data_IF_289150578717
#
_entry.id   IF_289150578717
#
_cell.length_a   1.000
_cell.length_b   1.000
_cell.length_c   1.000
_cell.angle_alpha   90.00
_cell.angle_beta   90.00
_cell.angle_gamma   90.00
#
_symmetry.space_group_name_H-M   'P 1'
#
loop_
_entity.id
_entity.type
_entity.pdbx_description
1 polymer ?
#
# COMPACT_ATOMS: atom_id res chain seq x y z
N UNK A 1 -11.58 16.92 -33.22
CA UNK A 1 -10.71 16.31 -32.18
C UNK A 1 -11.43 14.90 -32.23
N UNK A 2 -10.94 14.09 -32.54
CA UNK A 2 -11.35 12.50 -32.53
C UNK A 2 -10.92 11.77 -31.00
N UNK A 3 -12.16 11.56 -30.49
CA UNK A 3 -11.60 10.66 -28.95
C UNK A 3 -10.77 9.34 -29.00
N UNK A 4 -9.88 9.12 -28.89
CA UNK A 4 -9.17 7.76 -29.53
C UNK A 4 -9.37 6.79 -28.04
N UNK A 5 -9.61 5.37 -28.64
CA UNK A 5 -9.80 4.50 -27.63
C UNK A 5 -8.93 4.70 -25.82
N UNK A 6 -8.44 4.85 -26.42
CA UNK A 6 -7.21 5.27 -25.09
C UNK A 6 -7.76 6.29 -24.08
N UNK A 7 -8.89 7.96 -24.82
CA UNK A 7 -9.09 8.13 -24.33
C UNK A 7 -10.38 7.87 -23.32
N UNK A 8 -11.36 7.20 -23.92
CA UNK A 8 -12.17 6.52 -23.83
C UNK A 8 -12.17 5.18 -22.19
N UNK A 9 -10.96 4.83 -22.26
CA UNK A 9 -10.19 3.92 -21.42
C UNK A 9 -10.18 5.00 -20.10
N UNK A 10 -9.61 5.83 -20.57
CA UNK A 10 -9.08 7.07 -18.92
C UNK A 10 -10.47 7.28 -18.73
N UNK A 11 -11.26 8.06 -19.38
CA UNK A 11 -12.97 8.25 -19.37
C UNK A 11 -13.45 7.76 -18.35
N UNK A 12 -13.74 6.16 -18.79
CA UNK A 12 -14.43 5.01 -18.07
C UNK A 12 -13.77 4.85 -16.57
N UNK A 13 -12.47 4.77 -16.55
CA UNK A 13 -11.88 4.69 -15.35
C UNK A 13 -12.18 5.86 -14.19
N UNK A 14 -12.64 7.09 -14.78
CA UNK A 14 -12.71 8.43 -13.82
C UNK A 14 -13.84 8.42 -13.16
N UNK A 15 -15.07 8.06 -14.40
CA UNK A 15 -16.11 7.51 -14.08
C UNK A 15 -16.69 6.71 -13.18
N UNK A 16 -15.60 5.53 -13.57
CA UNK A 16 -15.88 4.55 -12.23
C UNK A 16 -15.51 4.99 -10.80
N UNK A 17 -14.17 5.78 -11.01
CA UNK A 17 -13.69 6.22 -9.73
C UNK A 17 -14.80 7.17 -9.49
N UNK A 18 -15.19 8.14 -10.05
CA UNK A 18 -16.03 9.38 -9.36
C UNK A 18 -17.61 8.22 -8.52
N UNK A 19 -18.00 7.32 -9.85
CA UNK A 19 -19.17 6.32 -8.73
C UNK A 19 -18.50 5.55 -7.46
N UNK A 20 -17.69 5.51 -7.77
CA UNK A 20 -17.09 4.40 -6.41
C UNK A 20 -16.83 5.61 -5.18
N UNK A 21 -16.13 6.64 -5.33
CA UNK A 21 -16.03 7.73 -4.58
C UNK A 21 -17.60 8.51 -3.81
N UNK A 22 -18.83 8.68 -4.88
CA UNK A 22 -19.68 8.99 -4.46
C UNK A 22 -20.42 7.63 -3.90
N UNK A 23 -20.11 6.94 -3.63
CA UNK A 23 -21.14 5.49 -2.77
C UNK A 23 -20.11 5.24 -1.82
N UNK A 24 -19.07 5.34 -1.27
CA UNK A 24 -17.58 5.33 -0.38
C UNK A 24 -18.14 6.59 0.64
N UNK A 25 -18.03 7.75 -0.11
CA UNK A 25 -18.29 8.60 0.60
C UNK A 25 -16.72 9.37 1.21
N UNK A 26 -16.57 10.75 1.87
CA UNK A 26 -15.06 11.00 2.10
C UNK A 26 -14.33 10.00 3.52
N UNK A 27 -15.25 10.24 4.07
CA UNK A 27 -14.92 9.49 5.48
C UNK A 27 -14.92 8.13 5.75
N UNK A 28 -15.11 7.11 4.63
CA UNK A 28 -14.79 6.10 4.32
C UNK A 28 -13.50 5.98 3.40
N UNK A 29 -12.94 7.06 2.65
CA UNK A 29 -11.75 6.87 1.95
C UNK A 29 -10.58 7.80 3.01
N UNK A 30 -10.62 8.40 3.72
CA UNK A 30 -9.78 8.89 4.66
C UNK A 30 -9.41 8.07 5.87
N UNK A 31 -10.50 7.48 6.34
CA UNK A 31 -10.92 5.96 7.42
C UNK A 31 -10.18 4.80 7.12
N UNK A 32 -9.60 4.76 5.80
CA UNK A 32 -9.24 3.85 4.79
C UNK A 32 -8.03 4.38 5.52
N UNK A 33 -7.18 5.23 4.75
CA UNK A 33 -6.08 6.06 4.30
C UNK A 33 -5.38 6.02 6.21
N UNK A 34 -6.32 6.96 6.97
CA UNK A 34 -5.42 7.50 8.05
C UNK A 34 -5.62 6.32 8.75
N UNK A 35 -6.30 5.23 8.70
CA UNK A 35 -6.29 3.78 9.63
C UNK A 35 -5.55 2.96 9.31
N UNK A 36 -4.89 2.90 7.96
CA UNK A 36 -3.61 2.17 7.54
C UNK A 36 -2.07 2.96 8.15
N UNK A 37 -2.34 4.16 8.62
CA UNK A 37 -1.39 5.29 8.47
C UNK A 37 -1.22 5.09 9.84
N UNK A 38 -2.45 5.11 10.65
CA UNK A 38 -2.07 5.32 12.67
C UNK A 38 -1.89 3.96 12.88
N UNK A 39 -2.84 3.05 11.90
CA UNK A 39 -2.34 1.41 12.57
C UNK A 39 -0.64 1.10 12.11
N UNK A 40 -0.24 1.57 11.12
CA UNK A 40 1.50 1.20 11.02
C UNK A 40 2.67 1.77 12.16
N UNK A 41 1.76 3.38 12.33
CA UNK A 41 2.23 3.68 13.10
C UNK A 41 2.56 2.77 14.98
N UNK A 42 1.05 2.67 15.00
CA UNK A 42 1.15 2.05 16.68
C UNK A 42 1.62 0.63 16.19
N UNK A 43 1.71 -0.15 15.50
CA UNK A 43 2.39 -1.08 14.91
C UNK A 43 4.26 -1.12 15.04
N UNK A 44 4.10 -0.06 14.41
CA UNK A 44 6.27 0.58 14.90
C UNK A 44 6.07 0.53 16.17
N UNK A 45 5.40 1.49 16.85
CA UNK A 45 5.61 1.69 18.06
C UNK A 45 5.75 0.60 19.16
N UNK A 46 4.62 -0.59 19.46
CA UNK A 46 4.56 -1.40 20.39
C UNK A 46 4.50 -2.68 19.74
N UNK A 47 4.39 -3.08 18.49
CA UNK A 47 5.14 -4.66 17.68
C UNK A 47 5.89 -5.42 19.14
N UNK A 48 7.08 -4.67 19.74
CA UNK A 48 7.83 -5.59 20.44
C UNK A 48 6.81 -5.89 21.82
N UNK A 49 6.38 -4.83 22.41
CA UNK A 49 5.90 -4.40 23.88
C UNK A 49 4.53 -5.71 23.80
N UNK A 50 3.96 -5.53 22.41
CA UNK A 50 3.02 -6.70 22.38
C UNK A 50 3.37 -8.18 22.21
N UNK A 51 4.28 -8.23 21.30
CA UNK A 51 5.45 -9.47 21.71
C UNK A 51 6.20 -10.31 22.86
N UNK A 52 6.47 -9.27 23.50
CA UNK A 52 6.82 -9.54 25.12
C UNK A 52 5.57 -10.01 26.18
N UNK A 53 4.92 -8.97 26.06
CA UNK A 53 3.52 -9.40 26.47
C UNK A 53 2.83 -10.87 26.17
N UNK A 54 2.88 -11.18 24.96
CA UNK A 54 2.32 -12.86 24.45
C UNK A 54 3.54 -13.75 25.14
N UNK A 55 4.67 -13.18 25.35
CA UNK A 55 5.33 -14.07 25.56
C UNK A 55 5.58 -14.60 27.03
N UNK A 56 5.53 -12.99 28.05
CA UNK A 56 4.97 -13.79 29.32
C UNK A 56 3.40 -14.15 30.04
N UNK A 57 2.99 -14.10 29.09
CA UNK A 57 1.77 -14.71 29.54
C UNK A 57 1.44 -15.85 28.74
N UNK A 58 1.65 -15.99 27.55
CA UNK A 58 0.93 -17.44 26.96
C UNK A 58 2.66 -18.05 26.99
N UNK A 59 3.73 -17.73 26.85
CA UNK A 59 5.07 -18.40 26.64
C UNK A 59 5.25 -18.43 24.75
N UNK A 60 4.11 -17.62 24.11
CA UNK A 60 4.21 -18.17 23.02
C UNK A 60 4.60 -18.42 21.41
N UNK A 61 6.52 -17.66 21.93
CA UNK A 61 7.63 -17.54 21.44
C UNK A 61 8.35 -19.22 22.11
N UNK A 62 8.33 -19.17 23.01
CA UNK A 62 8.87 -20.61 23.41
C UNK A 62 7.79 -21.92 23.03
N UNK A 63 6.69 -22.15 23.41
CA UNK A 63 5.81 -22.92 22.03
C UNK A 63 6.02 -22.81 20.95
N UNK A 64 5.98 -21.81 20.54
CA UNK A 64 6.33 -21.85 18.54
C UNK A 64 8.03 -22.45 18.40
N UNK A 65 8.30 -21.98 19.27
CA UNK A 65 10.27 -22.39 19.34
C UNK A 65 10.05 -24.45 19.46
N UNK A 66 9.04 -24.63 20.03
CA UNK A 66 8.99 -25.88 20.59
C UNK A 66 8.51 -26.89 19.06
N UNK A 67 7.17 -26.05 18.68
CA UNK A 67 7.11 -26.18 16.96
C UNK A 67 8.05 -27.21 16.24
N UNK A 68 8.36 -25.76 15.86
CA UNK A 68 10.09 -25.83 14.73
C UNK A 68 11.33 -26.48 15.36
N UNK A 69 11.61 -26.72 16.56
CA UNK A 69 12.38 -27.99 16.35
C UNK A 69 11.86 -29.16 16.25
N UNK A 70 10.31 -29.31 16.47
CA UNK A 70 9.81 -30.78 16.02
C UNK A 70 9.62 -31.03 14.66
N UNK A 71 9.09 -29.52 13.61
CA UNK A 71 8.93 -30.22 12.35
C UNK A 71 9.78 -29.66 11.42
N UNK A 72 10.88 -28.68 12.14
CA UNK A 72 11.96 -28.40 11.21
C UNK A 72 13.24 -29.03 11.83
N UNK A 73 13.45 -29.69 11.15
CA UNK A 73 14.79 -30.55 11.29
C UNK A 73 16.22 -29.18 10.91
N UNK A 74 16.31 -28.14 11.93
CA UNK A 74 16.58 -27.11 11.52
C UNK A 74 18.58 -27.53 11.86
N UNK A 75 19.29 -27.90 11.15
CA UNK A 75 20.81 -27.53 11.20
C UNK A 75 21.32 -26.78 12.33
N UNK A 76 21.39 -27.16 13.67
CA UNK A 76 22.06 -26.54 14.17
C UNK A 76 23.30 -25.43 13.90
N UNK A 77 22.99 -24.66 13.70
CA UNK A 77 23.94 -23.83 12.84
C UNK A 77 25.27 -24.24 13.26
N UNK A 78 25.99 -24.83 12.36
CA UNK A 78 27.67 -24.80 12.28
C UNK A 78 28.19 -23.93 13.35
N UNK A 79 28.71 -23.87 14.24
CA UNK A 79 29.28 -22.77 15.26
C UNK A 79 30.75 -22.32 14.43
N UNK A 80 31.01 -22.28 12.98
CA UNK A 80 31.95 -21.97 12.25
C UNK A 80 31.42 -20.45 11.67
N UNK A 81 30.14 -20.46 11.42
CA UNK A 81 29.46 -20.03 10.98
C UNK A 81 28.53 -18.70 11.46
N UNK A 82 28.83 -18.91 12.79
CA UNK A 82 28.28 -18.06 13.79
C UNK A 82 29.56 -17.29 13.97
N UNK A 83 30.58 -17.87 14.27
CA UNK A 83 32.02 -16.99 14.13
C UNK A 83 32.34 -16.31 13.07
N UNK A 84 31.76 -16.52 11.75
CA UNK A 84 31.66 -16.03 10.62
C UNK A 84 31.20 -14.58 10.71
N UNK A 85 30.27 -14.32 11.22
CA UNK A 85 28.74 -13.07 10.73
C UNK A 85 28.63 -12.32 12.22
N UNK A 86 29.24 -12.79 13.26
CA UNK A 86 29.89 -11.82 14.57
C UNK A 86 28.21 -11.68 15.27
N UNK A 87 27.81 -12.77 15.09
CA UNK A 87 26.51 -12.63 15.98
C UNK A 87 26.52 -12.57 17.47
N UNK A 88 25.99 -12.30 18.19
CA UNK A 88 25.71 -12.03 19.54
C UNK A 88 25.52 -13.26 20.12
N UNK A 89 26.56 -13.90 21.27
CA UNK A 89 26.60 -14.94 21.93
C UNK A 89 25.12 -15.52 22.60
N UNK A 90 23.82 -14.78 22.07
CA UNK A 90 22.47 -15.45 22.49
C UNK A 90 21.95 -16.51 21.44
N UNK A 91 22.58 -16.67 20.61
CA UNK A 91 22.25 -17.65 19.50
C UNK A 91 22.47 -19.23 19.83
N UNK A 92 22.03 -19.55 20.81
CA UNK A 92 22.42 -21.11 21.63
C UNK A 92 20.85 -22.09 20.88
N UNK A 93 20.05 -21.36 20.30
CA UNK A 93 19.28 -22.45 19.88
C UNK A 93 18.41 -21.02 18.53
N UNK A 94 19.05 -21.47 17.74
CA UNK A 94 17.97 -21.24 16.42
C UNK A 94 16.53 -21.45 16.47
N UNK A 95 16.15 -22.21 16.97
CA UNK A 95 14.65 -21.99 16.68
C UNK A 95 14.35 -20.67 17.23
N UNK A 96 14.56 -20.57 18.56
CA UNK A 96 13.71 -19.89 19.79
C UNK A 96 14.10 -18.41 18.88
N UNK A 97 15.30 -18.01 18.43
CA UNK A 97 15.32 -16.89 17.48
C UNK A 97 14.48 -16.55 16.29
N UNK A 98 14.02 -17.63 15.83
CA UNK A 98 13.04 -17.77 14.55
C UNK A 98 12.12 -17.49 15.34
N UNK A 99 11.79 -18.16 16.03
CA UNK A 99 9.85 -18.01 16.99
C UNK A 99 9.98 -16.89 17.57
N UNK A 100 11.20 -15.74 18.02
CA UNK A 100 10.69 -14.66 18.85
C UNK A 100 10.47 -13.49 17.92
N UNK A 101 11.47 -13.93 16.36
CA UNK A 101 11.38 -12.68 15.62
C UNK A 101 9.79 -13.53 14.99
N UNK A 102 9.63 -14.48 14.29
CA UNK A 102 8.08 -14.62 14.13
C UNK A 102 6.65 -13.86 15.02
N UNK A 103 7.04 -13.83 16.09
CA UNK A 103 6.67 -13.60 17.27
C UNK A 103 5.60 -11.92 17.23
N UNK A 104 7.44 -11.92 17.35
CA UNK A 104 7.38 -10.21 16.44
C UNK A 104 6.47 -9.55 15.41
N UNK A 105 7.19 -10.24 14.74
CA UNK A 105 6.46 -10.21 12.91
C UNK A 105 4.43 -9.83 13.33
N UNK A 106 4.37 -11.10 13.56
CA UNK A 106 2.69 -11.21 13.77
C UNK A 106 2.56 -10.49 14.92
N UNK A 107 2.99 -9.66 15.70
CA UNK A 107 2.59 -8.73 16.71
C UNK A 107 2.29 -7.80 16.09
N UNK A 108 3.25 -7.13 14.95
CA UNK A 108 3.37 -5.76 14.30
C UNK A 108 2.07 -6.16 13.30
N UNK A 109 1.90 -7.49 12.55
CA UNK A 109 0.64 -7.89 11.89
C UNK A 109 -0.77 -7.81 12.40
N UNK A 110 -0.80 -7.59 13.90
CA UNK A 110 -1.94 -7.96 14.75
C UNK A 110 -2.34 -6.44 14.44
N UNK A 111 -1.42 -5.40 15.91
CA UNK A 111 -2.08 -4.47 15.56
C UNK A 111 -2.03 -3.16 14.38
N UNK A 112 -1.22 -3.46 13.31
CA UNK A 112 -2.02 -3.01 12.12
C UNK A 112 -2.96 -2.93 11.86
N UNK A 113 -3.40 -4.48 11.58
CA UNK A 113 -4.81 -4.95 11.63
C UNK A 113 -5.45 -4.40 12.09
N UNK A 114 -5.47 -4.39 13.54
CA UNK A 114 -6.20 -3.91 14.85
C UNK A 114 -6.65 -2.48 14.40
N UNK A 115 -5.52 -1.89 15.02
CA UNK A 115 -5.52 -0.50 14.55
C UNK A 115 -5.81 -0.14 13.75
N UNK A 116 -5.72 -0.19 12.06
CA UNK A 116 -6.36 0.10 11.06
C UNK A 116 -7.63 0.26 11.00
N UNK A 117 -8.31 -1.09 11.64
CA UNK A 117 -9.74 -1.43 11.82
C UNK A 117 -10.27 -0.83 12.35
N UNK A 118 -9.93 -0.45 14.07
CA UNK A 118 -10.71 0.81 15.01
C UNK A 118 -10.54 1.95 14.12
N UNK A 119 -9.83 2.36 13.54
CA UNK A 119 -9.86 3.69 12.66
C UNK A 119 -11.24 3.44 11.86
N UNK A 120 -11.00 2.59 11.74
CA UNK A 120 -11.77 2.74 10.26
C UNK A 120 -13.27 2.58 10.15
N UNK A 121 -13.74 1.68 11.63
CA UNK A 121 -15.13 1.59 12.10
C UNK A 121 -14.95 2.90 12.72
N UNK A 122 -14.34 3.68 13.78
CA UNK A 122 -14.55 5.24 13.81
C UNK A 122 -15.28 5.99 13.16
N UNK A 123 -14.41 5.87 12.05
CA UNK A 123 -14.73 7.00 11.09
C UNK A 123 -16.39 6.40 10.33
N UNK A 124 -16.52 4.81 9.94
CA UNK A 124 -17.46 4.80 9.54
C UNK A 124 -18.48 4.66 10.59
N UNK A 125 -18.35 5.02 11.67
CA UNK A 125 -19.83 5.01 12.84
C UNK A 125 -19.97 7.08 12.73
N UNK A 126 -18.89 7.67 12.55
CA UNK A 126 -19.43 8.87 12.60
C UNK A 126 -19.92 9.29 11.00
N UNK A 127 -19.66 8.47 10.02
CA UNK A 127 -20.40 8.51 8.65
C UNK A 127 -21.70 8.21 8.82
N UNK A 128 -22.42 7.10 9.97
CA UNK A 128 -23.19 7.08 10.27
C UNK A 128 -24.26 7.49 10.58
N UNK A 129 -23.62 8.40 11.22
CA UNK A 129 -24.34 9.97 12.47
C UNK A 129 -24.37 10.92 11.09
N UNK A 130 -23.31 11.30 10.45
CA UNK A 130 -23.31 12.09 9.51
C UNK A 130 -23.97 11.91 8.17
N UNK A 131 -24.88 10.87 8.30
CA UNK A 131 -25.49 10.31 6.99
C UNK A 131 -27.10 11.05 7.05
N UNK A 132 -27.37 11.58 7.78
CA UNK A 132 -28.45 12.21 7.68
C UNK A 132 -28.19 13.73 7.34
N UNK A 133 -28.77 14.13 7.00
CA UNK A 133 -28.58 15.61 6.38
C UNK A 133 -27.96 15.91 5.12
N UNK A 134 -27.84 17.53 4.62
CA UNK A 134 -27.33 18.09 3.43
C UNK A 134 -25.92 17.64 3.51
N UNK A 135 -24.98 17.70 5.03
CA UNK A 135 -23.58 17.08 4.77
C UNK A 135 -23.17 15.72 4.63
N UNK A 136 -24.48 15.04 4.36
CA UNK A 136 -24.42 13.44 3.77
C UNK A 136 -23.78 13.41 1.53
N UNK A 137 -24.65 15.14 1.30
CA UNK A 137 -24.23 15.38 0.13
C UNK A 137 -22.95 15.80 -0.25
N UNK A 138 -22.40 16.12 0.63
CA UNK A 138 -20.84 17.34 0.90
C UNK A 138 -19.83 15.90 0.90
N UNK A 139 -20.57 15.06 1.29
CA UNK A 139 -19.08 13.80 2.57
C UNK A 139 -19.56 13.13 0.85
N UNK A 140 -20.16 12.81 0.13
CA UNK A 140 -20.03 11.82 -1.19
C UNK A 140 -19.60 12.46 -1.97
N UNK A 141 -19.92 14.34 -2.19
CA UNK A 141 -19.13 14.62 -3.17
C UNK A 141 -17.64 14.96 -3.03
N UNK A 142 -17.17 15.36 -1.82
CA UNK A 142 -15.57 15.33 -1.74
C UNK A 142 -14.80 13.52 -1.62
N UNK A 143 -15.91 12.70 -1.33
CA UNK A 143 -15.45 11.27 -1.45
C UNK A 143 -14.93 11.31 -3.11
N UNK A 144 -15.93 11.60 -3.70
CA UNK A 144 -15.95 11.31 -5.29
C UNK A 144 -14.77 12.26 -6.06
N UNK A 145 -14.65 13.47 -5.48
CA UNK A 145 -13.48 14.36 -5.43
C UNK A 145 -12.06 13.48 -5.50
N UNK A 146 -11.94 13.29 -3.93
CA UNK A 146 -10.94 12.47 -3.94
C UNK A 146 -10.58 11.16 -4.60
N UNK A 147 -11.57 10.83 -4.41
CA UNK A 147 -11.10 9.18 -5.59
C UNK A 147 -10.65 9.24 -6.73
N UNK A 148 -11.49 10.07 -7.61
CA UNK A 148 -11.08 11.17 -9.10
C UNK A 148 -10.01 11.33 -8.77
N UNK A 149 -9.22 12.33 -8.06
CA UNK A 149 -7.80 12.99 -8.08
C UNK A 149 -7.06 11.88 -7.41
N UNK A 150 -6.98 10.94 -6.80
CA UNK A 150 -5.83 9.89 -6.56
C UNK A 150 -5.63 9.15 -7.23
N UNK A 151 -6.85 8.73 -8.33
CA UNK A 151 -6.78 7.82 -9.74
C UNK A 151 -6.26 8.60 -10.65
N UNK A 152 -5.94 9.80 -10.69
CA UNK A 152 -6.06 10.63 -11.76
C UNK A 152 -4.41 10.90 -11.62
N UNK A 153 -4.35 10.57 -10.67
CA UNK A 153 -2.56 10.68 -10.16
C UNK A 153 -2.01 10.00 -10.21
N UNK A 154 -2.33 8.72 -9.50
CA UNK A 154 -2.08 6.84 -9.91
C UNK A 154 -1.83 6.99 -11.70
N UNK A 155 -2.55 7.77 -12.32
CA UNK A 155 -2.68 7.38 -13.63
C UNK A 155 -1.65 8.26 -14.70
N UNK A 156 -1.31 9.21 -14.20
CA UNK A 156 -0.18 10.22 -14.70
C UNK A 156 1.00 9.45 -13.83
N UNK A 157 1.12 8.93 -12.96
CA UNK A 157 2.31 8.61 -12.65
C UNK A 157 2.63 6.91 -13.50
N UNK A 158 1.52 5.95 -13.77
CA UNK A 158 1.92 5.42 -14.59
C UNK A 158 1.90 5.74 -15.55
N UNK A 159 1.76 6.87 -16.46
CA UNK A 159 1.41 7.34 -18.01
C UNK A 159 2.41 7.48 -17.88
N UNK A 160 3.46 8.50 -17.37
CA UNK A 160 4.80 8.74 -17.11
C UNK A 160 5.83 8.17 -17.27
N UNK A 161 5.73 7.22 -16.38
CA UNK A 161 6.70 6.05 -16.13
C UNK A 161 6.82 5.20 -17.11
N UNK A 162 5.61 4.69 -17.91
CA UNK A 162 5.13 3.74 -19.23
C UNK A 162 5.69 4.36 -20.50
N UNK A 163 6.00 5.56 -20.60
CA UNK A 163 5.74 6.33 -22.12
C UNK A 163 7.06 5.93 -22.22
N UNK A 164 7.92 6.34 -21.63
CA UNK A 164 9.89 6.16 -21.31
C UNK A 164 10.29 4.48 -21.90
N UNK A 165 9.85 4.13 -21.45
CA UNK A 165 10.41 2.91 -21.91
C UNK A 165 9.39 2.19 -23.05
N UNK A 166 8.18 2.25 -23.30
CA UNK A 166 7.35 2.07 -24.62
C UNK A 166 8.04 2.35 -25.80
N UNK A 167 8.39 4.11 -26.29
CA UNK A 167 8.90 4.83 -26.65
C UNK A 167 10.31 4.34 -27.40
N UNK A 168 11.50 4.05 -26.01
CA UNK A 168 12.55 2.57 -26.85
C UNK A 168 12.18 1.40 -26.71
N UNK A 169 11.26 1.20 -26.30
CA UNK A 169 10.65 -0.48 -27.22
C UNK A 169 10.31 -0.38 -28.90
N UNK A 170 9.36 1.07 -28.98
CA UNK A 170 9.32 1.50 -30.61
C UNK A 170 10.27 1.50 -31.34
N UNK A 171 11.45 2.56 -30.69
CA UNK A 171 12.00 2.81 -31.71
C UNK A 171 13.37 1.27 -31.78
N UNK A 172 13.29 0.56 -30.81
CA UNK A 172 14.04 -1.25 -31.22
C UNK A 172 13.04 -1.93 -32.16
N UNK A 173 11.84 -1.22 -32.67
CA UNK A 173 11.03 -1.85 -33.64
C UNK A 173 9.82 -3.20 -33.13
N UNK A 174 9.65 -2.85 -32.12
CA UNK A 174 8.86 -4.12 -31.29
C UNK A 174 7.37 -3.15 -31.46
N UNK A 175 6.76 -4.79 -32.19
CA UNK A 175 5.27 -4.12 -32.84
C UNK A 175 4.46 -3.80 -31.82
N UNK A 176 4.61 -4.33 -31.17
CA UNK A 176 3.73 -3.66 -29.89
C UNK A 176 3.70 -2.57 -29.00
N UNK A 177 5.32 -2.24 -29.25
CA UNK A 177 5.09 -0.79 -28.47
C UNK A 177 4.87 0.04 -29.82
N UNK A 178 5.24 0.04 -31.32
CA UNK A 178 5.47 0.49 -32.45
C UNK A 178 2.97 1.24 -32.20
N UNK A 179 2.26 0.18 -32.21
CA UNK A 179 1.06 0.10 -32.20
C UNK A 179 0.41 1.05 -31.04
N UNK A 180 1.07 1.12 -29.85
CA UNK A 180 0.88 1.79 -28.84
C UNK A 180 1.30 2.92 -28.42
N UNK A 181 2.37 3.49 -29.06
CA UNK A 181 2.71 4.48 -29.29
C UNK A 181 2.16 5.57 -30.21
N UNK A 182 1.14 4.90 -31.39
CA UNK A 182 0.67 5.27 -32.37
C UNK A 182 -0.82 5.86 -31.45
N UNK A 183 -1.16 5.11 -30.25
CA UNK A 183 -2.86 5.37 -29.87
C UNK A 183 -2.47 6.35 -29.03
N UNK A 184 -1.17 6.71 -28.17
CA UNK A 184 -0.41 7.41 -27.05
C UNK A 184 -0.44 8.84 -27.92
N UNK A 185 0.30 8.81 -28.97
CA UNK A 185 0.17 10.15 -29.72
C UNK A 185 -1.33 10.86 -30.30
N UNK A 186 -1.54 10.11 -30.65
CA UNK A 186 -3.66 10.80 -30.78
C UNK A 186 -4.48 10.77 -29.67
N UNK A 187 -3.79 10.81 -28.43
CA UNK A 187 -4.29 10.64 -27.11
C UNK A 187 -4.54 12.04 -26.71
N UNK A 188 -5.55 12.92 -26.36
CA UNK A 188 -5.60 14.00 -25.61
C UNK A 188 -5.71 13.97 -24.40
N UNK A 189 -6.37 13.17 -23.47
CA UNK A 189 -6.37 12.91 -22.35
C UNK A 189 -5.20 12.62 -21.69
N UNK A 190 -4.28 11.61 -22.42
CA UNK A 190 -3.04 11.12 -22.10
C UNK A 190 -1.82 12.43 -22.49
N UNK A 191 -1.76 13.22 -22.82
CA UNK A 191 -0.92 14.15 -22.91
C UNK A 191 -1.37 15.13 -21.61
N UNK A 192 -2.64 15.25 -21.39
CA UNK A 192 -2.72 16.28 -20.25
C UNK A 192 -2.50 15.29 -19.04
N UNK A 193 -2.36 13.78 -18.60
CA UNK A 193 -2.00 13.46 -17.89
C UNK A 193 -0.40 13.32 -17.92
N UNK A 194 0.41 13.76 -18.65
CA UNK A 194 1.69 13.69 -18.99
C UNK A 194 2.18 15.41 -18.00
N UNK A 195 1.61 16.57 -18.68
CA UNK A 195 1.90 17.10 -17.68
C UNK A 195 1.09 17.30 -16.46
N UNK A 196 0.68 16.75 -15.86
CA UNK A 196 0.18 16.68 -14.41
C UNK A 196 1.51 16.07 -13.94
N UNK A 197 2.01 15.12 -14.42
CA UNK A 197 3.13 14.15 -14.08
C UNK A 197 4.31 15.06 -13.50
N UNK A 198 4.71 15.50 -15.06
CA UNK A 198 6.17 16.69 -14.94
C UNK A 198 6.06 17.63 -13.81
N UNK A 199 3.94 18.07 -13.88
CA UNK A 199 4.31 19.48 -12.63
C UNK A 199 4.24 18.58 -11.12
N UNK A 200 3.46 17.19 -11.40
CA UNK A 200 3.81 16.85 -9.94
C UNK A 200 5.86 16.43 -9.44
N UNK A 201 6.56 15.79 -10.35
CA UNK A 201 7.76 16.12 -10.49
C UNK A 201 8.43 16.72 -10.39
N UNK A 202 8.06 17.91 -10.80
CA UNK A 202 8.88 19.25 -10.56
C UNK A 202 8.28 19.61 -9.56
N UNK A 203 7.62 19.58 -8.57
CA UNK A 203 7.45 19.81 -7.00
C UNK A 203 7.73 18.81 -6.08
N UNK A 204 8.67 17.86 -6.84
CA UNK A 204 8.96 16.83 -5.72
C UNK A 204 10.30 17.13 -5.62
N UNK A 205 11.24 17.83 -6.81
CA UNK A 205 12.53 17.80 -7.35
C UNK A 205 12.66 18.90 -6.47
N UNK A 206 11.89 19.92 -6.50
CA UNK A 206 11.98 21.20 -5.70
C UNK A 206 12.10 21.77 -4.54
N UNK A 207 11.25 20.47 -3.77
CA UNK A 207 11.42 20.06 -2.22
C UNK A 207 12.32 19.10 -1.62
N UNK A 208 13.38 18.66 -2.13
CA UNK A 208 14.72 18.20 -1.76
C UNK A 208 16.03 18.91 -2.34
#
# INVERSE_FOLDING_TARGET
MQLNVLDYAIIAILLLSALVGLKRGLFRVIGGLMGTLIGLLAAILYHRELALYLEEQFGFSTWLAGVFQEKLPLPALNPGLIKALDFPAGLADPALYLATSLVIAISFLLILLLGSKLVQLLCELLEGILAHGILSGVNRGLGMGLLVLKNLLIMAVLAGVLVTPLELGARMGLPGALITTQYMHDSFLLEQLLNIFDYVKGLLENKV
#
